data_IF_152473103748
#
_entry.id   IF_152473103748
#
_cell.length_a   1.000
_cell.length_b   1.000
_cell.length_c   1.000
_cell.angle_alpha   90.00
_cell.angle_beta   90.00
_cell.angle_gamma   90.00
#
_symmetry.space_group_name_H-M   'P 1'
#
loop_
_entity.id
_entity.type
_entity.pdbx_description
1 polymer ?
#
# COMPACT_ATOMS: atom_id res chain seq x y z
N UNK A 1 3.37 -14.50 28.87
CA UNK A 1 3.13 -15.41 27.42
C UNK A 1 3.26 -14.20 26.63
N UNK A 2 4.30 -14.55 25.79
CA UNK A 2 4.90 -14.26 24.58
C UNK A 2 4.20 -14.53 23.81
N UNK A 3 3.14 -13.27 22.86
CA UNK A 3 2.48 -13.48 21.48
C UNK A 3 3.73 -13.29 20.94
N UNK A 4 3.48 -14.41 20.31
CA UNK A 4 4.54 -14.91 18.77
C UNK A 4 4.19 -13.17 18.08
N UNK A 5 4.72 -12.54 17.30
CA UNK A 5 4.43 -11.73 16.65
C UNK A 5 3.44 -12.44 15.42
N UNK A 6 2.75 -11.52 14.82
CA UNK A 6 1.70 -11.72 13.83
C UNK A 6 2.18 -12.35 12.81
N UNK A 7 2.01 -14.03 11.87
CA UNK A 7 2.82 -14.24 10.60
C UNK A 7 2.04 -13.75 9.48
N UNK A 8 2.78 -12.21 9.21
CA UNK A 8 2.45 -11.38 8.03
C UNK A 8 2.69 -12.17 6.76
N UNK A 9 2.04 -12.32 5.46
CA UNK A 9 2.52 -12.47 4.42
C UNK A 9 3.00 -11.42 3.80
N UNK A 10 2.11 -10.39 3.92
CA UNK A 10 2.75 -8.96 3.50
C UNK A 10 2.58 -8.04 4.93
N UNK A 11 3.54 -7.01 4.82
CA UNK A 11 3.69 -6.27 5.90
C UNK A 11 4.26 -4.60 5.20
N UNK A 12 3.57 -3.93 4.75
CA UNK A 12 4.18 -2.48 4.71
C UNK A 12 3.76 -1.38 5.82
N UNK A 13 4.64 -0.59 5.86
CA UNK A 13 4.88 0.49 6.88
C UNK A 13 5.25 1.81 6.46
N UNK A 14 3.69 2.80 6.22
CA UNK A 14 4.67 4.43 6.02
C UNK A 14 4.69 4.02 4.79
N UNK A 15 3.97 3.11 3.90
CA UNK A 15 4.36 3.27 2.64
C UNK A 15 3.63 4.60 1.89
N UNK A 16 4.64 5.55 1.45
CA UNK A 16 4.80 6.86 0.03
C UNK A 16 4.98 6.50 -0.93
N UNK A 17 4.33 7.02 -1.90
CA UNK A 17 4.90 6.93 -3.34
C UNK A 17 4.52 8.05 -3.94
N UNK A 18 5.72 9.08 -4.70
CA UNK A 18 5.17 10.03 -5.65
C UNK A 18 5.82 9.71 -6.83
N UNK A 19 5.04 9.88 -8.15
CA UNK A 19 5.47 9.70 -9.13
C UNK A 19 5.86 10.89 -9.28
N UNK A 20 6.83 11.37 -10.53
CA UNK A 20 7.72 12.86 -10.58
C UNK A 20 6.71 13.12 -11.68
N UNK A 21 7.01 14.48 -12.34
CA UNK A 21 6.56 15.17 -12.93
C UNK A 21 6.73 14.89 -14.17
N UNK A 22 5.72 14.24 -15.47
CA UNK A 22 6.09 13.97 -16.45
C UNK A 22 5.39 14.77 -18.04
N UNK A 23 6.45 15.27 -18.48
CA UNK A 23 5.79 16.20 -19.70
C UNK A 23 4.98 17.35 -18.99
N UNK A 24 4.01 17.46 -19.19
CA UNK A 24 2.67 18.72 -18.68
C UNK A 24 2.33 18.09 -17.62
N UNK A 25 2.31 16.92 -17.07
CA UNK A 25 1.78 16.59 -15.84
C UNK A 25 2.49 16.52 -14.82
N UNK A 26 2.24 17.73 -13.75
CA UNK A 26 2.48 17.74 -12.11
C UNK A 26 3.07 16.46 -11.47
N UNK A 27 3.70 16.08 -10.51
CA UNK A 27 4.43 15.16 -10.01
C UNK A 27 3.16 14.56 -9.40
N UNK A 28 3.00 13.40 -8.61
CA UNK A 28 1.76 12.69 -8.11
C UNK A 28 2.06 12.14 -7.02
N UNK A 29 1.81 12.16 -5.91
CA UNK A 29 1.78 11.34 -4.64
C UNK A 29 0.45 10.47 -4.90
N UNK A 30 0.67 9.38 -4.85
CA UNK A 30 -0.20 8.11 -5.57
C UNK A 30 -0.35 7.57 -3.97
N UNK A 31 0.57 7.09 -3.24
CA UNK A 31 0.60 6.88 -1.87
C UNK A 31 0.67 7.73 -0.60
N UNK A 32 0.49 7.52 0.68
CA UNK A 32 0.28 9.19 1.40
C UNK A 32 0.66 8.21 2.86
N UNK A 33 1.64 7.18 3.11
CA UNK A 33 1.67 7.02 3.94
C UNK A 33 0.56 5.66 4.53
N UNK A 34 1.11 4.54 3.60
CA UNK A 34 -0.28 3.56 3.79
C UNK A 34 0.93 2.22 4.83
N UNK A 35 -0.54 2.01 6.00
CA UNK A 35 0.50 0.91 6.75
C UNK A 35 -0.90 -0.45 6.84
N UNK A 36 -0.33 -1.37 6.20
CA UNK A 36 -1.09 -2.60 5.81
C UNK A 36 -0.27 -3.70 6.14
N UNK A 37 -0.55 -4.94 6.75
CA UNK A 37 -0.48 -6.02 7.43
C UNK A 37 -1.37 -7.15 6.46
N UNK A 38 -1.03 -8.31 6.43
CA UNK A 38 -2.11 -9.39 5.74
C UNK A 38 -1.30 -10.64 5.99
N UNK A 39 -2.34 -11.13 7.16
CA UNK A 39 -2.19 -12.20 7.63
C UNK A 39 -1.88 -13.39 6.79
N UNK A 40 -1.01 -14.50 7.00
CA UNK A 40 -0.59 -15.51 5.94
C UNK A 40 -1.73 -16.71 6.25
N UNK A 41 -2.09 -16.69 5.01
CA UNK A 41 -3.52 -17.93 4.29
C UNK A 41 -4.94 -17.34 4.65
N UNK A 42 -4.44 -15.85 4.50
CA UNK A 42 -5.89 -14.81 4.12
C UNK A 42 -5.35 -14.54 2.44
N UNK A 43 -7.50 -14.00 2.25
CA UNK A 43 -7.45 -13.35 0.97
C UNK A 43 -7.96 -12.20 1.29
N UNK A 44 -6.69 -11.10 0.85
CA UNK A 44 -6.97 -9.67 0.89
C UNK A 44 -7.72 -8.95 -0.29
N UNK A 45 -8.63 -8.36 -0.32
CA UNK A 45 -9.20 -7.23 -1.77
C UNK A 45 -9.07 -5.80 -1.17
N UNK A 46 -8.29 -5.51 -2.36
CA UNK A 46 -8.00 -4.11 -2.33
C UNK A 46 -9.06 -3.11 -3.03
N UNK A 47 -10.06 -1.84 -2.87
CA UNK A 47 -11.32 -1.66 -3.24
C UNK A 47 -11.19 -0.10 -3.35
N UNK A 48 -11.94 0.24 -4.17
CA UNK A 48 -12.10 1.83 -3.86
C UNK A 48 -11.69 2.57 -5.62
N UNK A 49 -12.33 3.83 -5.89
CA UNK A 49 -12.22 4.29 -6.82
C UNK A 49 -10.99 4.67 -8.11
N UNK A 50 -11.11 4.91 -9.24
CA UNK A 50 -9.69 4.83 -10.19
C UNK A 50 -9.11 6.25 -10.00
N UNK A 51 -8.17 5.93 -9.94
CA UNK A 51 -7.15 6.76 -9.41
C UNK A 51 -6.49 6.77 -8.04
N UNK A 52 -7.11 5.99 -7.10
CA UNK A 52 -7.14 6.00 -5.55
C UNK A 52 -5.48 5.41 -5.15
N UNK A 53 -4.88 5.02 -5.90
CA UNK A 53 -3.68 4.30 -5.64
C UNK A 53 -3.58 2.48 -5.69
N UNK A 54 -4.86 1.72 -5.83
CA UNK A 54 -4.61 0.80 -5.86
C UNK A 54 -3.59 0.00 -6.20
N UNK A 55 -3.64 0.09 -7.80
CA UNK A 55 -2.28 -0.13 -8.71
C UNK A 55 -0.83 -0.01 -8.82
N UNK A 56 -1.19 0.78 -7.61
CA UNK A 56 0.13 1.56 -7.10
C UNK A 56 0.64 0.61 -5.82
N UNK A 57 -0.02 0.36 -5.40
CA UNK A 57 -0.18 -1.09 -4.19
C UNK A 57 0.12 -1.77 -4.09
N UNK A 58 -0.11 -2.48 -5.19
CA UNK A 58 -0.05 -3.99 -6.05
C UNK A 58 1.09 -3.86 -7.04
#
# INVERSE_FOLDING_TARGET
MSKSSPDYAVEVKNLVKTYPAAGKAPAKQALKGIDLAVERGSMFALLGPNGAGKSTLI
#
